data_IF_642495854188
#
_entry.id   IF_642495854188
#
_cell.length_a   1.000
_cell.length_b   1.000
_cell.length_c   1.000
_cell.angle_alpha   90.00
_cell.angle_beta   90.00
_cell.angle_gamma   90.00
#
_symmetry.space_group_name_H-M   'P 1'
#
loop_
_entity.id
_entity.type
_entity.pdbx_description
1 polymer ?
#
# COMPACT_ATOMS: atom_id res chain seq x y z
N UNK A 1 11.69 27.18 50.21
CA UNK A 1 12.33 27.92 49.76
C UNK A 1 11.56 27.97 48.46
N UNK A 2 10.43 28.14 47.75
CA UNK A 2 10.15 29.43 46.59
C UNK A 2 10.91 29.05 45.68
N UNK A 3 10.56 28.67 44.49
CA UNK A 3 9.55 29.99 43.48
C UNK A 3 8.85 29.28 42.56
N UNK A 4 7.48 28.79 42.08
CA UNK A 4 6.65 28.30 41.56
C UNK A 4 6.38 29.74 40.58
N UNK A 5 7.08 29.59 38.96
CA UNK A 5 6.69 30.64 38.03
C UNK A 5 5.63 30.27 37.37
N UNK A 6 4.51 30.92 37.09
CA UNK A 6 3.30 30.80 36.63
C UNK A 6 3.88 31.73 35.00
N UNK A 7 3.26 30.90 33.93
CA UNK A 7 2.76 31.80 33.00
C UNK A 7 1.31 31.67 32.10
N UNK A 8 0.96 32.74 31.83
CA UNK A 8 -0.32 33.10 31.78
C UNK A 8 -0.47 32.55 30.42
N UNK A 9 -2.12 32.53 30.48
CA UNK A 9 -3.04 31.87 29.37
C UNK A 9 -3.37 33.66 28.63
N UNK A 10 -3.03 33.88 27.60
CA UNK A 10 -3.90 34.63 26.42
C UNK A 10 -5.15 33.87 26.02
N UNK A 11 -6.05 34.41 26.46
CA UNK A 11 -7.33 34.11 25.69
C UNK A 11 -7.68 35.07 24.45
N UNK A 12 -7.24 34.44 23.26
CA UNK A 12 -8.06 35.39 22.23
C UNK A 12 -9.01 35.29 21.40
N UNK A 13 -10.59 35.52 22.00
CA UNK A 13 -11.71 35.13 21.27
C UNK A 13 -11.67 36.71 20.16
N UNK A 14 -11.52 35.53 18.86
CA UNK A 14 -12.18 36.51 17.48
C UNK A 14 -13.07 35.82 17.21
N UNK A 15 -14.45 36.55 17.13
CA UNK A 15 -15.74 36.16 17.03
C UNK A 15 -15.50 36.83 15.15
N UNK A 16 -15.52 36.33 13.89
CA UNK A 16 -16.24 36.36 13.00
C UNK A 16 -17.45 35.65 12.62
N UNK A 17 -18.65 36.60 12.32
CA UNK A 17 -19.89 36.14 11.86
C UNK A 17 -20.31 36.20 9.96
N UNK A 18 -21.24 35.12 10.07
CA UNK A 18 -22.13 35.33 8.98
C UNK A 18 -21.45 35.10 7.28
N UNK A 19 -22.32 33.59 6.68
CA UNK A 19 -23.28 33.30 5.98
C UNK A 19 -22.60 32.73 4.68
N UNK A 20 -22.81 31.83 3.84
CA UNK A 20 -22.71 31.19 3.41
C UNK A 20 -23.96 30.20 2.27
N UNK A 21 -25.27 30.09 2.36
CA UNK A 21 -26.59 28.78 1.96
C UNK A 21 -25.82 28.75 0.44
N UNK A 22 -25.70 27.35 0.19
CA UNK A 22 -25.48 26.72 -1.32
C UNK A 22 -26.15 25.29 -1.30
N UNK A 23 -27.27 25.11 -1.29
CA UNK A 23 -28.28 23.84 -1.50
C UNK A 23 -27.35 23.81 -3.17
N UNK A 24 -26.94 22.23 -3.01
CA UNK A 24 -26.95 22.18 -4.49
C UNK A 24 -26.22 20.59 -5.32
N UNK A 25 -27.59 19.59 -4.71
CA UNK A 25 -27.16 18.39 -5.00
C UNK A 25 -28.16 17.74 -6.31
N UNK A 26 -28.16 16.65 -7.09
CA UNK A 26 -27.65 16.42 -7.90
C UNK A 26 -28.32 16.16 -9.09
N UNK A 27 -27.47 16.15 -10.37
CA UNK A 27 -27.93 15.22 -11.84
C UNK A 27 -27.99 13.61 -11.80
N UNK A 28 -28.95 12.90 -11.46
CA UNK A 28 -29.22 11.53 -11.53
C UNK A 28 -28.76 11.14 -13.00
N UNK A 29 -27.58 10.66 -13.28
CA UNK A 29 -27.30 9.87 -14.28
C UNK A 29 -27.17 7.99 -14.40
N UNK A 30 -28.27 7.87 -14.72
CA UNK A 30 -28.61 6.53 -14.95
C UNK A 30 -27.97 5.78 -16.83
N UNK A 31 -27.40 4.43 -16.31
CA UNK A 31 -26.66 4.10 -17.06
C UNK A 31 -27.16 3.64 -18.89
N UNK A 32 -26.31 3.71 -19.39
CA UNK A 32 -27.25 3.33 -20.93
C UNK A 32 -26.47 1.80 -20.99
N UNK A 33 -27.46 0.81 -20.99
CA UNK A 33 -26.61 -0.67 -21.73
C UNK A 33 -26.29 0.02 -22.78
N UNK A 34 -25.29 -0.78 -23.59
CA UNK A 34 -24.48 -0.63 -24.89
C UNK A 34 -24.60 -2.58 -25.15
N UNK A 35 -25.13 -2.47 -26.62
CA UNK A 35 -25.70 -3.82 -26.81
C UNK A 35 -24.37 -4.95 -27.42
N UNK A 36 -24.71 -6.09 -27.35
CA UNK A 36 -23.59 -7.13 -28.14
C UNK A 36 -23.75 -7.18 -29.36
N UNK A 37 -22.95 -7.49 -30.07
CA UNK A 37 -22.65 -8.34 -31.30
C UNK A 37 -22.78 -9.32 -31.16
N UNK A 38 -24.06 -10.37 -31.53
CA UNK A 38 -23.77 -11.58 -32.27
C UNK A 38 -23.79 -11.63 -33.84
N UNK A 39 -22.56 -12.36 -34.46
CA UNK A 39 -22.40 -12.20 -35.87
C UNK A 39 -21.25 -13.41 -35.89
N UNK A 40 -21.74 -14.74 -36.42
CA UNK A 40 -20.96 -15.54 -37.39
C UNK A 40 -21.72 -15.27 -38.84
N UNK A 41 -21.46 -16.33 -39.57
CA UNK A 41 -20.59 -17.38 -39.54
C UNK A 41 -19.60 -17.67 -41.26
N UNK A 42 -18.76 -18.84 -41.18
CA UNK A 42 -18.83 -19.88 -42.09
C UNK A 42 -17.58 -19.49 -43.49
N UNK A 43 -17.03 -20.34 -43.52
CA UNK A 43 -16.33 -21.05 -44.91
C UNK A 43 -15.19 -20.22 -45.60
N UNK A 44 -14.05 -21.76 -45.74
CA UNK A 44 -13.77 -22.42 -46.22
C UNK A 44 -12.80 -21.57 -47.55
N UNK A 45 -11.48 -22.09 -47.55
CA UNK A 45 -10.77 -22.30 -48.68
C UNK A 45 -9.50 -23.03 -48.52
N UNK A 46 -9.77 -24.38 -49.52
CA UNK A 46 -8.46 -25.70 -49.48
C UNK A 46 -7.65 -25.59 -50.55
N UNK A 47 -6.52 -25.66 -50.63
CA UNK A 47 -5.97 -25.11 -51.76
C UNK A 47 -4.36 -25.67 -51.46
N UNK A 48 -3.69 -27.01 -51.28
CA UNK A 48 -2.62 -27.41 -52.13
C UNK A 48 -2.60 -27.44 -53.45
N UNK A 49 -1.21 -27.44 -54.27
CA UNK A 49 -0.90 -28.39 -54.07
C UNK A 49 0.93 -28.14 -54.70
N UNK A 50 1.81 -28.80 -54.30
CA UNK A 50 3.04 -29.05 -55.00
C UNK A 50 4.40 -28.43 -54.98
N UNK A 51 5.75 -29.39 -54.42
CA UNK A 51 6.53 -29.79 -54.92
C UNK A 51 7.36 -28.70 -55.91
N UNK A 52 8.40 -27.82 -54.89
CA UNK A 52 9.82 -27.41 -55.41
C UNK A 52 10.97 -27.37 -54.78
N UNK A 53 12.40 -28.45 -54.81
CA UNK A 53 13.10 -27.77 -54.36
C UNK A 53 14.15 -27.24 -55.14
N UNK A 54 14.36 -26.40 -54.32
CA UNK A 54 16.36 -25.53 -54.99
C UNK A 54 17.04 -26.09 -53.10
N UNK A 55 17.99 -26.80 -53.75
CA UNK A 55 19.65 -26.69 -53.21
C UNK A 55 19.57 -24.99 -52.10
N UNK A 56 19.91 -25.26 -50.94
CA UNK A 56 20.29 -23.62 -50.36
C UNK A 56 21.18 -23.86 -49.58
N UNK A 57 22.45 -23.62 -49.75
CA UNK A 57 23.93 -23.12 -49.08
C UNK A 57 23.27 -23.21 -47.71
N UNK A 58 24.71 -23.97 -46.95
CA UNK A 58 25.04 -23.92 -45.87
C UNK A 58 25.32 -21.94 -45.05
N UNK A 59 24.56 -21.87 -43.91
CA UNK A 59 24.98 -21.07 -43.42
C UNK A 59 25.85 -21.07 -42.30
N UNK A 60 26.42 -20.32 -41.84
CA UNK A 60 27.65 -20.01 -40.87
C UNK A 60 26.69 -19.77 -39.69
N UNK A 61 26.79 -20.56 -38.88
CA UNK A 61 26.30 -19.95 -37.28
C UNK A 61 26.55 -18.67 -37.08
N UNK A 62 25.36 -18.01 -36.98
CA UNK A 62 25.96 -16.19 -36.06
C UNK A 62 25.84 -16.92 -34.42
N UNK A 63 25.92 -16.42 -33.34
CA UNK A 63 25.68 -16.85 -31.98
C UNK A 63 24.47 -15.98 -31.80
N UNK A 64 22.76 -16.48 -31.85
CA UNK A 64 21.97 -15.91 -31.40
C UNK A 64 21.76 -16.10 -30.05
N UNK A 65 21.72 -14.60 -29.56
CA UNK A 65 21.43 -13.93 -28.33
C UNK A 65 20.17 -14.17 -28.10
N UNK A 66 20.18 -15.82 -27.58
CA UNK A 66 18.51 -15.81 -27.06
C UNK A 66 17.90 -15.36 -26.01
N UNK A 67 17.24 -13.63 -26.65
CA UNK A 67 16.45 -13.39 -25.68
C UNK A 67 14.99 -14.12 -25.68
N UNK A 68 15.23 -14.96 -24.33
CA UNK A 68 14.66 -15.88 -23.80
C UNK A 68 13.09 -15.03 -23.64
N UNK A 69 12.46 -15.24 -24.14
CA UNK A 69 10.87 -14.36 -23.78
C UNK A 69 10.60 -14.70 -22.40
N UNK A 70 11.03 -14.67 -21.43
CA UNK A 70 10.84 -14.83 -19.70
C UNK A 70 9.13 -14.81 -19.93
N UNK A 71 8.81 -15.94 -19.71
CA UNK A 71 7.32 -16.25 -19.42
C UNK A 71 7.27 -15.65 -17.78
N UNK A 72 6.51 -14.33 -18.04
CA UNK A 72 5.58 -13.52 -16.90
C UNK A 72 5.69 -14.78 -15.90
N UNK A 73 6.05 -13.86 -14.51
CA UNK A 73 5.85 -14.92 -13.48
C UNK A 73 4.40 -15.24 -13.16
N UNK A 74 4.02 -16.80 -12.54
CA UNK A 74 3.10 -16.15 -12.22
C UNK A 74 2.23 -15.38 -11.05
N UNK A 75 1.24 -15.15 -11.62
CA UNK A 75 0.84 -13.96 -10.30
C UNK A 75 -0.02 -14.89 -8.92
N UNK A 76 0.71 -14.80 -7.71
CA UNK A 76 0.24 -15.38 -6.48
C UNK A 76 -0.92 -14.90 -6.87
N UNK A 77 -1.97 -15.99 -6.18
CA UNK A 77 -3.52 -16.42 -6.20
C UNK A 77 -3.62 -15.78 -4.78
N UNK A 78 -4.66 -14.55 -4.43
CA UNK A 78 -4.77 -13.81 -3.41
C UNK A 78 -5.28 -14.95 -2.25
N UNK A 79 -4.95 -14.77 -1.01
CA UNK A 79 -5.93 -15.55 0.14
C UNK A 79 -7.03 -15.58 0.26
N UNK A 80 -8.10 -15.91 0.51
CA UNK A 80 -9.28 -15.99 0.14
C UNK A 80 -9.88 -15.00 1.63
N UNK A 81 -10.37 -14.11 0.87
CA UNK A 81 -10.34 -12.85 2.20
C UNK A 81 -11.83 -13.34 2.82
N UNK A 82 -11.61 -13.12 4.42
CA UNK A 82 -12.69 -13.45 5.44
C UNK A 82 -14.45 -13.27 5.06
N UNK A 83 -14.80 -13.99 5.63
CA UNK A 83 -16.60 -14.15 5.34
C UNK A 83 -17.15 -13.50 6.57
N UNK A 84 -16.42 -14.03 7.66
CA UNK A 84 -16.47 -13.43 8.82
C UNK A 84 -16.11 -12.99 9.76
N UNK A 85 -16.22 -12.46 10.86
CA UNK A 85 -14.97 -11.60 11.73
C UNK A 85 -14.15 -12.01 12.08
N UNK A 86 -12.44 -12.28 11.87
CA UNK A 86 -11.63 -12.67 12.07
C UNK A 86 -11.69 -12.95 13.50
N UNK A 87 -11.37 -14.16 14.12
CA UNK A 87 -11.24 -14.23 15.80
C UNK A 87 -10.09 -13.48 15.87
N UNK A 88 -9.99 -12.70 16.85
CA UNK A 88 -8.72 -11.94 17.45
C UNK A 88 -7.36 -12.09 17.17
N UNK A 89 -7.46 -11.53 16.07
CA UNK A 89 -5.83 -11.63 15.12
C UNK A 89 -4.68 -11.03 15.48
N UNK A 90 -4.64 -10.56 16.38
CA UNK A 90 -4.17 -9.64 17.08
C UNK A 90 -3.02 -9.94 17.84
N UNK A 91 -3.69 -11.25 18.24
CA UNK A 91 -2.12 -11.64 19.42
C UNK A 91 -2.55 -10.71 20.62
N UNK A 92 -0.97 -10.65 20.98
CA UNK A 92 -0.74 -9.51 21.73
C UNK A 92 -0.84 -8.24 21.56
N UNK A 93 -1.29 -7.94 20.29
CA UNK A 93 -0.51 -6.36 19.90
C UNK A 93 -1.93 -5.56 20.21
N UNK A 94 -1.61 -4.20 20.98
CA UNK A 94 -2.41 -3.26 21.53
C UNK A 94 -2.42 -2.13 20.87
N UNK A 95 -4.07 -1.27 21.26
CA UNK A 95 -3.60 0.09 20.72
C UNK A 95 -2.36 0.79 20.76
N UNK A 96 -1.53 0.38 22.49
CA UNK A 96 -0.71 1.01 23.06
C UNK A 96 0.85 1.05 22.35
N UNK A 97 0.48 -0.09 21.33
CA UNK A 97 1.88 -0.59 20.45
C UNK A 97 1.74 0.40 19.26
N UNK A 98 1.25 1.00 18.95
CA UNK A 98 1.03 1.74 17.67
C UNK A 98 1.34 3.61 18.03
N UNK A 99 1.85 4.29 17.19
CA UNK A 99 1.92 5.76 18.12
C UNK A 99 0.73 6.27 17.76
N UNK A 100 0.17 6.88 18.30
CA UNK A 100 -1.05 8.28 18.72
C UNK A 100 -0.92 9.06 17.81
N UNK A 101 -0.08 9.24 17.11
CA UNK A 101 0.26 10.91 16.03
C UNK A 101 1.41 10.53 15.16
N UNK A 102 1.32 10.57 13.76
CA UNK A 102 2.60 10.79 12.62
C UNK A 102 3.13 11.70 11.66
N UNK A 103 3.75 12.57 12.05
CA UNK A 103 3.44 13.44 10.87
C UNK A 103 2.48 14.45 10.58
N UNK A 104 2.09 14.96 12.13
CA UNK A 104 0.40 15.60 11.94
C UNK A 104 -0.79 14.54 11.38
N UNK A 105 -0.69 13.33 11.66
CA UNK A 105 -2.47 12.81 11.76
C UNK A 105 -2.12 11.94 13.35
N UNK A 106 -3.52 11.87 13.85
CA UNK A 106 -3.82 11.67 14.76
C UNK A 106 -4.79 10.16 14.41
N UNK A 107 -4.51 9.07 15.35
CA UNK A 107 -4.98 8.23 15.12
C UNK A 107 -6.53 8.36 16.05
N UNK A 108 -7.35 7.83 14.80
CA UNK A 108 -9.19 8.26 15.22
C UNK A 108 -9.81 7.29 14.67
N UNK A 109 -11.00 6.78 15.59
CA UNK A 109 -12.09 5.69 15.32
C UNK A 109 -12.58 6.32 13.70
N UNK A 110 -12.70 5.54 12.56
CA UNK A 110 -13.39 5.44 11.69
C UNK A 110 -14.13 4.44 11.27
N UNK A 111 -15.38 4.55 10.40
CA UNK A 111 -15.99 3.71 10.02
C UNK A 111 -15.13 3.40 8.87
N UNK A 112 -15.11 1.72 8.44
CA UNK A 112 -14.12 1.75 7.63
C UNK A 112 -15.53 1.91 6.22
N UNK A 113 -14.18 2.28 5.21
CA UNK A 113 -14.63 2.54 4.08
C UNK A 113 -15.53 1.40 2.55
N UNK A 114 -14.43 0.28 3.24
CA UNK A 114 -14.37 -0.38 2.19
C UNK A 114 -15.25 -1.89 3.13
N UNK A 115 -15.51 -2.02 4.06
CA UNK A 115 -15.50 -3.56 4.50
C UNK A 115 -14.49 -4.28 5.27
N UNK A 116 -12.83 -3.17 5.43
CA UNK A 116 -11.98 -3.27 5.79
C UNK A 116 -11.77 -3.92 7.20
N UNK A 117 -12.54 -3.80 7.80
CA UNK A 117 -13.30 -4.47 9.56
C UNK A 117 -14.28 -4.49 9.46
N UNK A 118 -14.23 -4.99 11.23
CA UNK A 118 -15.50 -4.82 12.30
C UNK A 118 -14.94 -3.59 13.36
N UNK A 119 -15.90 -2.13 13.08
CA UNK A 119 -15.64 -1.60 13.80
C UNK A 119 -16.05 -2.05 15.69
N UNK A 120 -15.16 -1.25 15.89
CA UNK A 120 -15.03 -1.90 17.79
C UNK A 120 -14.56 -0.38 18.85
N UNK A 121 -15.34 0.57 18.66
CA UNK A 121 -14.76 1.54 19.32
C UNK A 121 -13.55 2.00 19.64
N UNK A 122 -12.69 1.67 18.87
CA UNK A 122 -11.46 1.84 18.80
C UNK A 122 -10.82 2.31 17.12
N UNK A 123 -9.71 3.05 17.14
CA UNK A 123 -9.27 3.14 16.51
C UNK A 123 -8.31 2.22 15.52
N UNK A 124 -7.94 1.22 16.09
CA UNK A 124 -6.73 0.18 16.04
C UNK A 124 -8.18 -1.15 15.54
N UNK A 125 -8.05 -2.14 14.99
CA UNK A 125 -8.97 -3.21 14.36
C UNK A 125 -8.01 -4.43 13.97
N UNK A 126 -8.10 -5.97 14.71
CA UNK A 126 -7.11 -6.75 14.54
C UNK A 126 -7.99 -7.36 13.32
N UNK A 127 -7.07 -7.40 12.43
CA UNK A 127 -7.65 -7.78 11.09
C UNK A 127 -6.36 -9.77 10.65
N UNK A 128 -7.45 -10.33 9.96
CA UNK A 128 -6.50 -11.18 9.37
C UNK A 128 -5.25 -10.94 8.88
N UNK A 129 -4.04 -11.91 9.32
CA UNK A 129 -2.72 -11.63 9.16
C UNK A 129 -1.79 -11.91 7.60
N UNK A 130 -2.37 -12.97 7.86
CA UNK A 130 -2.13 -13.09 6.27
C UNK A 130 -2.37 -12.56 4.62
N UNK A 131 -4.24 -12.22 4.91
CA UNK A 131 -4.88 -11.58 3.89
C UNK A 131 -4.28 -10.06 4.28
N UNK A 132 -4.02 -9.15 5.63
CA UNK A 132 -3.19 -8.16 5.82
C UNK A 132 -2.12 -7.86 4.68
N UNK A 133 -1.22 -8.99 5.54
CA UNK A 133 0.03 -8.92 4.70
C UNK A 133 -0.04 -8.55 2.73
N UNK A 134 -0.59 -9.49 2.63
CA UNK A 134 -1.05 -9.58 1.08
C UNK A 134 -1.62 -8.10 0.18
N UNK A 135 -2.41 -7.89 0.98
CA UNK A 135 -2.95 -6.68 0.37
C UNK A 135 -1.90 -5.33 0.33
N UNK A 136 -1.44 -5.30 1.71
CA UNK A 136 -0.63 -4.11 1.95
C UNK A 136 0.32 -4.43 1.01
N UNK A 137 0.82 -5.38 0.19
CA UNK A 137 1.86 -5.66 -0.47
C UNK A 137 1.96 -4.71 -1.97
N UNK A 138 2.76 -3.84 -2.49
CA UNK A 138 2.54 -2.88 -3.17
C UNK A 138 3.08 -3.87 -4.22
N UNK A 139 1.63 -3.97 -5.51
CA UNK A 139 1.48 -4.43 -6.87
C UNK A 139 1.83 -3.74 -8.26
N UNK A 140 3.21 -3.78 -8.40
CA UNK A 140 3.69 -2.93 -9.89
C UNK A 140 4.25 -4.09 -10.65
N UNK A 141 3.71 -5.35 -10.61
CA UNK A 141 4.23 -6.25 -11.74
C UNK A 141 5.54 -7.22 -11.03
N UNK A 142 6.22 -7.07 -9.95
CA UNK A 142 7.11 -8.24 -9.48
C UNK A 142 6.05 -8.83 -8.87
N UNK A 143 6.69 -9.93 -8.91
CA UNK A 143 6.40 -11.14 -8.24
C UNK A 143 6.62 -11.35 -6.86
N UNK A 144 5.64 -11.29 -5.68
CA UNK A 144 5.62 -11.27 -4.40
C UNK A 144 6.37 -12.17 -4.22
N UNK A 145 7.75 -12.30 -3.41
CA UNK A 145 8.25 -13.38 -3.21
C UNK A 145 7.16 -14.14 -1.77
N UNK A 146 7.60 -15.88 -1.58
CA UNK A 146 6.43 -16.48 -0.64
C UNK A 146 7.05 -15.67 0.43
N UNK A 147 6.74 -14.45 1.33
CA UNK A 147 6.77 -13.79 2.42
C UNK A 147 6.60 -14.83 3.79
N UNK A 148 7.09 -14.49 4.58
CA UNK A 148 7.01 -14.93 5.78
C UNK A 148 5.55 -14.67 6.46
N UNK A 149 4.87 -15.15 6.68
CA UNK A 149 3.22 -15.35 7.03
C UNK A 149 3.37 -14.44 8.68
N UNK A 150 3.23 -13.33 8.67
CA UNK A 150 2.79 -12.95 10.24
C UNK A 150 2.08 -13.56 10.98
N UNK A 151 2.19 -13.95 12.39
CA UNK A 151 1.25 -14.70 13.46
C UNK A 151 -0.02 -13.73 13.90
N UNK A 152 0.08 -12.07 13.65
CA UNK A 152 -0.87 -11.82 14.31
C UNK A 152 -0.61 -10.02 13.72
N UNK A 153 -1.96 -9.65 13.38
CA UNK A 153 -2.02 -7.97 12.70
C UNK A 153 -2.91 -7.12 13.64
N UNK A 154 -2.42 -6.08 13.59
CA UNK A 154 -3.53 -4.74 14.49
C UNK A 154 -2.99 -3.91 12.75
N UNK A 155 -4.34 -3.34 12.51
CA UNK A 155 -4.30 -2.31 11.66
C UNK A 155 -4.56 -0.88 12.34
N UNK A 156 -4.22 0.19 12.08
CA UNK A 156 -4.59 1.30 12.84
C UNK A 156 -5.06 2.53 11.57
N UNK A 157 -5.84 3.36 11.94
CA UNK A 157 -6.35 4.41 10.92
C UNK A 157 -6.18 6.09 11.61
N UNK A 158 -5.34 6.86 10.98
CA UNK A 158 -4.80 8.04 11.44
C UNK A 158 -5.83 9.03 10.04
N UNK A 159 -5.95 10.43 10.71
CA UNK A 159 -6.19 11.52 10.15
C UNK A 159 -5.43 12.54 10.41
N UNK A 160 -5.82 13.35 9.37
CA UNK A 160 -4.69 14.75 9.63
C UNK A 160 -5.89 16.03 9.90
N UNK A 161 -5.95 17.29 10.48
CA UNK A 161 -6.85 18.08 10.38
C UNK A 161 -7.82 18.35 9.35
N UNK A 162 -7.35 17.95 8.23
CA UNK A 162 -8.19 18.17 6.91
C UNK A 162 -9.55 16.66 6.52
N UNK A 163 -8.81 15.75 7.55
CA UNK A 163 -9.94 15.10 7.28
C UNK A 163 -8.60 13.73 5.92
N UNK A 164 -7.64 14.11 6.17
CA UNK A 164 -6.89 13.28 4.79
C UNK A 164 -6.51 11.70 5.88
N UNK A 165 -6.68 10.68 4.94
CA UNK A 165 -6.20 9.23 5.20
C UNK A 165 -4.75 8.98 5.34
N UNK A 166 -4.78 7.99 6.96
CA UNK A 166 -3.93 7.53 6.75
C UNK A 166 -3.43 6.40 7.69
N UNK A 167 -2.90 5.32 6.98
CA UNK A 167 -3.20 4.11 8.05
C UNK A 167 -1.86 3.48 7.92
N UNK A 168 -1.64 2.67 9.53
CA UNK A 168 -1.07 1.45 9.92
C UNK A 168 -1.18 0.42 10.19
N UNK A 169 0.08 -0.80 9.87
CA UNK A 169 -0.23 -1.72 9.52
C UNK A 169 0.73 -2.30 10.78
N UNK A 170 0.76 -2.86 11.68
CA UNK A 170 1.32 -3.46 12.61
C UNK A 170 1.33 -4.52 12.67
N UNK A 171 2.54 -5.31 12.71
CA UNK A 171 2.41 -7.26 12.44
C UNK A 171 3.54 -8.14 13.03
N UNK A 172 2.90 -8.86 13.39
CA UNK A 172 3.86 -10.10 14.58
C UNK A 172 4.33 -11.18 14.13
N UNK A 173 5.82 -11.80 14.24
CA UNK A 173 6.39 -13.11 13.57
C UNK A 173 6.45 -14.07 14.69
N UNK A 174 7.02 -14.66 14.30
CA UNK A 174 7.76 -15.80 14.99
C UNK A 174 8.70 -15.60 15.26
N UNK A 175 9.72 -14.71 14.91
CA UNK A 175 11.11 -14.31 15.71
C UNK A 175 11.68 -12.91 14.72
N UNK A 176 12.59 -12.38 15.22
CA UNK A 176 13.20 -11.24 14.54
C UNK A 176 13.72 -11.92 12.66
N UNK A 177 14.22 -12.67 12.35
CA UNK A 177 14.57 -13.40 11.46
C UNK A 177 13.73 -13.30 9.88
N UNK A 178 12.05 -13.31 10.74
CA UNK A 178 10.96 -13.46 9.73
C UNK A 178 10.13 -12.03 9.27
N UNK A 179 10.50 -11.93 10.74
CA UNK A 179 10.37 -9.86 10.57
C UNK A 179 10.98 -9.30 9.66
N UNK A 180 12.44 -9.63 9.48
CA UNK A 180 13.24 -9.37 9.05
C UNK A 180 12.97 -9.46 7.42
N UNK A 181 13.22 -10.41 7.50
CA UNK A 181 13.09 -11.60 5.84
C UNK A 181 11.51 -10.79 5.05
N UNK A 182 10.45 -10.44 6.02
CA UNK A 182 9.15 -9.82 5.56
C UNK A 182 9.44 -8.32 4.98
N UNK A 183 10.10 -7.88 6.06
CA UNK A 183 10.47 -6.35 5.93
C UNK A 183 11.85 -5.56 4.43
N UNK A 184 12.56 -6.73 4.79
CA UNK A 184 13.68 -6.80 3.47
C UNK A 184 12.46 -7.21 1.95
N UNK A 185 11.51 -8.29 1.70
CA UNK A 185 11.04 -8.44 0.62
C UNK A 185 9.85 -6.96 0.31
N UNK A 186 9.10 -6.31 1.48
CA UNK A 186 8.46 -5.75 1.17
C UNK A 186 9.15 -4.09 0.52
N UNK A 187 10.52 -4.10 1.00
CA UNK A 187 11.33 -2.98 0.77
C UNK A 187 11.52 -3.18 -0.98
N UNK A 188 11.68 -4.10 -1.06
CA UNK A 188 12.09 -5.04 -2.30
C UNK A 188 11.50 -4.85 -3.52
N UNK A 189 9.65 -4.85 -3.03
CA UNK A 189 8.46 -4.56 -3.80
C UNK A 189 8.54 -3.24 -4.04
N UNK A 190 8.94 -2.28 -3.09
CA UNK A 190 8.73 -0.87 -3.50
C UNK A 190 10.04 -0.20 -4.09
N UNK A 191 11.02 -0.87 -4.48
CA UNK A 191 12.18 -0.23 -4.83
C UNK A 191 11.90 -0.57 -6.42
N UNK A 192 11.32 -1.89 -6.57
CA UNK A 192 11.00 -2.09 -7.72
C UNK A 192 9.80 -1.74 -8.50
N UNK A 193 9.47 -0.87 -7.89
CA UNK A 193 7.75 -0.33 -8.63
C UNK A 193 8.57 1.07 -9.62
N UNK A 194 7.76 0.99 -10.53
CA UNK A 194 8.02 2.27 -11.32
C UNK A 194 8.46 3.53 -11.05
N UNK A 195 9.32 4.06 -11.32
CA UNK A 195 9.25 5.90 -10.85
C UNK A 195 8.40 6.66 -11.21
N UNK A 196 8.29 8.19 -10.79
CA UNK A 196 7.40 9.02 -10.95
C UNK A 196 7.36 8.90 -12.77
N UNK A 197 6.23 8.96 -13.11
CA UNK A 197 6.10 9.37 -14.92
C UNK A 197 5.46 7.95 -15.04
N UNK A 198 6.09 6.72 -15.02
CA UNK A 198 6.29 5.45 -15.45
C UNK A 198 4.25 4.75 -15.60
N UNK A 199 4.27 4.88 -14.49
CA UNK A 199 2.86 3.81 -14.15
C UNK A 199 1.65 4.73 -13.46
N UNK A 200 0.76 3.91 -13.24
CA UNK A 200 -0.55 4.38 -12.13
C UNK A 200 -0.04 4.55 -10.45
N UNK A 201 0.85 3.81 -9.94
CA UNK A 201 1.63 3.49 -8.47
C UNK A 201 3.41 3.89 -9.30
N UNK A 202 3.51 5.01 -8.32
CA UNK A 202 4.88 5.42 -8.53
C UNK A 202 5.52 5.37 -7.02
N UNK A 203 6.88 5.03 -6.97
CA UNK A 203 7.40 4.88 -5.77
C UNK A 203 8.43 5.68 -5.67
N UNK A 204 9.39 6.94 -4.76
CA UNK A 204 10.28 7.51 -4.38
C UNK A 204 10.76 6.62 -3.43
N UNK A 205 12.05 6.13 -3.61
CA UNK A 205 12.68 6.12 -1.80
C UNK A 205 13.96 7.56 -1.75
N UNK A 206 13.65 7.71 -0.59
CA UNK A 206 14.32 9.15 0.22
C UNK A 206 15.25 8.72 1.12
N UNK A 207 14.96 7.57 2.26
CA UNK A 207 15.79 7.31 3.07
C UNK A 207 16.09 5.79 3.04
N UNK A 208 16.60 5.10 4.01
CA UNK A 208 16.85 3.69 4.25
C UNK A 208 18.10 3.12 4.95
N UNK A 209 17.81 2.33 6.11
CA UNK A 209 18.75 1.43 6.60
C UNK A 209 18.07 0.29 6.89
N UNK A 210 18.91 -0.87 7.79
CA UNK A 210 18.49 -1.82 7.59
C UNK A 210 17.42 -2.36 8.21
N UNK A 211 16.51 -1.54 9.36
CA UNK A 211 15.84 -2.06 10.12
C UNK A 211 14.48 -0.97 9.46
N UNK A 212 14.83 -0.39 8.82
CA UNK A 212 13.54 0.89 7.96
C UNK A 212 13.75 1.83 6.63
N UNK A 213 12.68 1.88 6.19
CA UNK A 213 12.33 2.37 4.72
C UNK A 213 11.64 3.59 5.19
N UNK A 214 12.54 4.65 4.56
CA UNK A 214 11.54 6.40 4.47
C UNK A 214 11.20 6.46 3.01
N UNK A 215 9.97 6.69 2.58
CA UNK A 215 9.76 6.98 0.82
C UNK A 215 8.23 7.71 0.52
N UNK A 216 8.19 7.56 -0.69
CA UNK A 216 7.12 8.29 -1.10
C UNK A 216 6.49 7.55 -2.30
N UNK A 217 4.65 7.26 -1.87
CA UNK A 217 4.06 6.82 -2.64
C UNK A 217 2.79 7.43 -3.86
N UNK A 218 2.83 7.61 -4.80
CA UNK A 218 2.08 8.27 -5.71
C UNK A 218 1.14 7.25 -6.86
N UNK A 219 -0.34 8.06 -6.26
CA UNK A 219 -1.37 7.21 -7.00
C UNK A 219 -1.74 8.45 -7.75
N UNK A 220 -1.62 8.19 -9.18
CA UNK A 220 -2.22 9.65 -9.70
C UNK A 220 -1.22 10.89 -9.16
N UNK A 221 -2.82 12.13 -9.56
CA UNK A 221 -2.21 13.00 -8.35
C UNK A 221 -1.43 12.95 -7.09
N UNK A 222 -2.52 11.98 -6.13
CA UNK A 222 -2.08 11.64 -4.67
C UNK A 222 -0.70 11.28 -4.49
N UNK A 223 -0.21 12.12 -3.23
CA UNK A 223 1.26 11.92 -2.72
C UNK A 223 0.87 11.45 -1.23
N UNK A 224 1.43 10.30 -1.35
CA UNK A 224 1.79 9.62 0.14
C UNK A 224 2.97 9.63 0.74
N UNK A 225 3.46 9.87 2.04
CA UNK A 225 4.55 9.53 2.61
C UNK A 225 4.60 7.87 3.42
N UNK A 226 5.64 7.44 3.34
CA UNK A 226 5.20 5.52 3.41
C UNK A 226 6.68 4.99 4.49
N UNK A 227 6.89 4.66 5.50
CA UNK A 227 7.50 4.08 6.41
C UNK A 227 7.46 2.42 6.15
N UNK A 228 8.51 1.44 6.50
CA UNK A 228 8.85 0.46 6.50
C UNK A 228 9.41 -0.29 7.89
N UNK A 229 8.97 -0.02 8.74
CA UNK A 229 9.70 -0.13 9.92
C UNK A 229 9.97 -1.81 10.55
N UNK A 230 11.16 -1.77 10.87
CA UNK A 230 11.17 -3.37 11.79
C UNK A 230 11.78 -3.30 12.70
N UNK A 231 11.06 -3.32 14.38
CA UNK A 231 11.45 -3.66 15.39
C UNK A 231 11.26 -4.99 16.31
N UNK A 232 12.34 -5.65 16.83
CA UNK A 232 11.96 -7.03 16.57
C UNK A 232 11.40 -7.77 15.95
N UNK A 233 10.80 -8.58 16.50
CA UNK A 233 10.03 -9.56 15.99
C UNK A 233 8.63 -8.94 14.99
N UNK A 234 8.37 -7.52 15.30
CA UNK A 234 7.47 -6.99 14.22
C UNK A 234 7.86 -6.39 13.47
N UNK A 235 6.82 -5.75 12.07
CA UNK A 235 7.29 -4.65 11.20
C UNK A 235 5.86 -3.87 10.98
N UNK A 236 6.12 -2.85 11.56
CA UNK A 236 5.56 -1.80 11.30
C UNK A 236 5.19 -0.91 9.91
N UNK A 237 4.13 -0.94 8.60
CA UNK A 237 3.65 -0.57 7.52
C UNK A 237 3.02 1.01 8.06
N UNK A 238 3.65 1.90 7.14
CA UNK A 238 3.03 3.23 7.91
C UNK A 238 3.08 3.76 6.95
N UNK A 239 1.56 4.49 6.08
CA UNK A 239 1.36 5.22 4.42
C UNK A 239 0.37 6.22 5.27
N UNK A 240 0.57 7.54 4.60
CA UNK A 240 -0.33 8.62 5.17
C UNK A 240 -0.41 9.71 3.77
N UNK A 241 -1.62 10.36 3.43
CA UNK A 241 -1.67 10.90 2.38
C UNK A 241 -1.18 13.03 2.61
N UNK A 242 -0.27 12.90 3.28
CA UNK A 242 0.29 14.19 3.45
C UNK A 242 0.24 15.21 2.53
N UNK A 243 0.01 14.54 1.06
CA UNK A 243 0.20 15.17 -0.04
C UNK A 243 2.21 15.67 -0.31
N UNK A 244 2.72 14.92 0.42
CA UNK A 244 4.49 15.10 0.17
C UNK A 244 4.45 15.78 0.99
N UNK A 245 3.83 16.60 2.08
CA UNK A 245 4.44 17.66 2.79
C UNK A 245 5.32 17.30 4.20
N UNK A 246 5.90 16.23 4.40
CA UNK A 246 6.58 15.59 5.08
C UNK A 246 7.87 15.34 4.08
N UNK A 247 8.62 15.86 4.80
CA UNK A 247 10.24 16.26 4.14
C UNK A 247 11.45 15.11 4.62
N UNK A 248 12.72 14.90 4.34
CA UNK A 248 13.21 13.83 4.19
C UNK A 248 13.54 13.94 5.41
N UNK A 249 13.86 14.72 6.17
CA UNK A 249 14.34 14.69 7.66
C UNK A 249 12.99 14.25 8.84
N UNK A 250 12.11 14.53 8.55
CA UNK A 250 10.77 14.42 9.27
C UNK A 250 10.91 12.59 9.22
N UNK A 251 10.76 12.41 8.16
CA UNK A 251 10.51 10.92 7.35
C UNK A 251 11.48 9.96 8.41
N UNK A 252 12.73 10.46 8.22
CA UNK A 252 14.02 9.71 8.81
C UNK A 252 13.80 9.53 10.03
N UNK A 253 14.03 11.08 10.60
CA UNK A 253 13.67 10.69 12.24
C UNK A 253 12.43 10.08 12.43
N UNK A 254 11.08 9.93 12.46
CA UNK A 254 10.26 8.91 12.94
C UNK A 254 10.72 7.73 12.48
N UNK A 255 10.81 6.93 11.19
CA UNK A 255 11.09 5.97 11.05
C UNK A 255 12.65 5.77 12.24
N UNK A 256 13.51 6.20 12.53
CA UNK A 256 14.43 6.22 13.55
C UNK A 256 13.98 5.81 14.79
N UNK A 257 12.64 7.04 15.29
CA UNK A 257 12.29 6.32 16.55
C UNK A 257 11.24 5.19 16.54
N UNK A 258 10.51 5.14 15.40
CA UNK A 258 10.39 3.82 15.85
C UNK A 258 10.66 2.90 15.34
N UNK A 259 11.93 2.46 15.23
CA UNK A 259 12.78 1.58 15.41
C UNK A 259 13.55 1.04 16.41
N UNK A 260 13.42 2.05 17.09
CA UNK A 260 14.00 1.69 18.45
C UNK A 260 15.11 2.27 18.80
#
# INVERSE_FOLDING_TARGET
MRVRAARALVVAAAALVLTGCGAGSPPTVTPTPSSTPTGGPTATGAGDPTAGDPTATEPTAAPSTGAGSATPPPDREPPPRPTEAAPSTAGDLGQDDLPREVLGFTAEEREPAEGEYVPNGTWTHAVDAEQAAWEAAPRCGAEAPEEDVPTAALAATYLDGRGRPGNGLLMSFDDEDAARGYAGAYRGLLLGCPHEGEAPLVTEPLAEEEQWYAGRRGYGPERWSELVVQNDDRVLLLIVNDDGAADVQQLRGLAEELAG
#
